data_IF_976344345285
#
_entry.id   IF_976344345285
#
_cell.length_a   1.000
_cell.length_b   1.000
_cell.length_c   1.000
_cell.angle_alpha   90.00
_cell.angle_beta   90.00
_cell.angle_gamma   90.00
#
_symmetry.space_group_name_H-M   'P 1'
#
loop_
_entity.id
_entity.type
_entity.pdbx_description
1 polymer ?
#
# COMPACT_ATOMS: atom_id res chain seq x y z
N UNK A 1 -32.85 -3.06 14.32
CA UNK A 1 -31.14 -2.53 14.24
C UNK A 1 -31.43 -1.48 16.01
N UNK A 2 -31.82 -0.67 15.86
CA UNK A 2 -31.96 0.97 16.88
C UNK A 2 -32.18 -0.18 18.42
N UNK A 3 -32.67 -0.87 18.79
CA UNK A 3 -31.91 -1.62 20.17
C UNK A 3 -30.62 -2.33 20.25
N UNK A 4 -30.37 -2.69 18.89
CA UNK A 4 -29.12 -3.70 19.35
C UNK A 4 -28.07 -2.53 19.06
N UNK A 5 -28.29 -1.35 18.52
CA UNK A 5 -27.31 -0.17 18.64
C UNK A 5 -27.18 0.27 20.73
N UNK A 6 -28.76 0.41 20.72
CA UNK A 6 -28.83 1.20 22.14
C UNK A 6 -27.87 0.35 23.63
N UNK A 7 -27.69 -1.06 22.58
CA UNK A 7 -27.12 -2.00 23.85
C UNK A 7 -25.63 -1.65 23.74
N UNK A 8 -25.04 -1.29 22.73
CA UNK A 8 -23.70 -0.47 23.15
C UNK A 8 -23.35 0.45 23.97
N UNK A 9 -24.31 0.93 24.36
CA UNK A 9 -24.43 1.65 25.49
C UNK A 9 -24.58 1.35 27.24
N UNK A 10 -24.77 0.30 27.17
CA UNK A 10 -25.12 -0.44 28.04
C UNK A 10 -24.27 -0.33 29.30
N UNK A 11 -23.83 0.11 30.45
CA UNK A 11 -23.16 -0.37 31.84
C UNK A 11 -23.02 -1.91 31.90
N UNK A 12 -23.68 -2.49 31.43
CA UNK A 12 -23.19 -4.69 31.28
C UNK A 12 -22.19 -4.37 30.06
N UNK A 13 -20.63 -5.02 30.50
CA UNK A 13 -20.21 -5.22 29.81
C UNK A 13 -20.30 -6.69 29.00
N UNK A 14 -21.42 -7.48 28.90
CA UNK A 14 -22.01 -8.76 28.90
C UNK A 14 -23.11 -8.27 27.86
N UNK A 15 -23.32 -7.81 28.11
CA UNK A 15 -24.77 -6.69 27.03
C UNK A 15 -24.01 -6.09 25.69
N UNK A 16 -22.93 -5.15 26.15
CA UNK A 16 -22.25 -4.54 25.28
C UNK A 16 -21.36 -5.91 23.91
N UNK A 17 -20.85 -6.28 24.58
CA UNK A 17 -20.13 -7.70 23.81
C UNK A 17 -21.11 -8.33 23.23
N UNK A 18 -22.31 -8.71 23.77
CA UNK A 18 -23.29 -9.79 22.88
C UNK A 18 -24.10 -8.63 22.11
N UNK A 19 -23.99 -7.29 21.87
CA UNK A 19 -24.26 -6.68 20.66
C UNK A 19 -23.14 -6.39 19.57
N UNK A 20 -21.73 -6.27 20.16
CA UNK A 20 -20.76 -5.78 18.73
C UNK A 20 -20.85 -7.47 18.56
N UNK A 21 -21.14 -8.70 18.56
CA UNK A 21 -20.74 -10.19 18.28
C UNK A 21 -22.24 -9.80 17.27
N UNK A 22 -23.35 -9.75 17.24
CA UNK A 22 -24.60 -9.80 16.61
C UNK A 22 -24.34 -8.86 15.52
N UNK A 23 -24.22 -7.25 15.54
CA UNK A 23 -23.62 -6.87 14.55
C UNK A 23 -22.51 -7.03 13.83
N UNK A 24 -21.64 -7.52 14.16
CA UNK A 24 -20.80 -8.48 13.50
C UNK A 24 -21.56 -9.53 12.36
N UNK A 25 -22.31 -10.01 12.93
CA UNK A 25 -22.97 -10.98 12.02
C UNK A 25 -23.82 -11.04 11.13
N UNK A 26 -24.81 -9.49 11.48
CA UNK A 26 -25.43 -8.81 10.52
C UNK A 26 -24.64 -8.32 9.20
N UNK A 27 -23.59 -7.53 9.87
CA UNK A 27 -23.32 -6.81 8.68
C UNK A 27 -22.12 -7.52 7.69
N UNK A 28 -22.09 -8.98 8.39
CA UNK A 28 -21.40 -9.88 7.37
C UNK A 28 -22.35 -10.45 6.66
N UNK A 29 -23.38 -10.99 7.16
CA UNK A 29 -24.12 -11.61 6.43
C UNK A 29 -24.92 -10.96 5.38
N UNK A 30 -25.30 -9.72 5.53
CA UNK A 30 -26.65 -9.02 4.63
C UNK A 30 -25.99 -7.39 4.55
N UNK A 31 -25.11 -7.34 3.02
CA UNK A 31 -25.19 -6.08 2.63
C UNK A 31 -25.62 -4.68 2.55
N UNK A 32 -27.46 -5.08 2.99
CA UNK A 32 -28.08 -4.01 3.25
C UNK A 32 -28.35 -3.24 4.57
N UNK A 33 -28.52 -4.31 5.69
CA UNK A 33 -28.04 -3.81 6.62
C UNK A 33 -27.19 -2.98 6.99
N UNK A 34 -26.09 -2.92 6.63
CA UNK A 34 -24.67 -2.14 6.65
C UNK A 34 -25.54 -0.56 6.80
N UNK A 35 -25.95 0.09 6.43
CA UNK A 35 -26.52 1.27 5.98
C UNK A 35 -27.17 1.32 7.16
N UNK A 36 -28.56 0.82 7.22
CA UNK A 36 -28.59 0.44 8.63
C UNK A 36 -28.78 0.65 10.13
N UNK A 37 -27.49 -0.17 9.89
CA UNK A 37 -26.65 0.22 10.80
C UNK A 37 -25.71 1.57 11.25
N UNK A 38 -25.28 1.80 10.06
CA UNK A 38 -24.48 3.47 10.32
C UNK A 38 -25.46 4.39 10.66
N UNK A 39 -26.98 4.70 10.17
CA UNK A 39 -28.41 5.38 10.17
C UNK A 39 -28.63 5.34 11.50
N UNK A 40 -28.71 4.01 12.02
CA UNK A 40 -28.95 3.61 13.88
C UNK A 40 -27.75 4.34 14.60
N UNK A 41 -26.84 4.91 14.20
CA UNK A 41 -25.80 5.73 15.10
C UNK A 41 -24.92 4.76 15.34
N UNK A 42 -24.45 3.62 15.01
CA UNK A 42 -23.33 2.17 15.70
C UNK A 42 -22.09 2.98 15.66
N UNK A 43 -21.67 3.84 14.67
CA UNK A 43 -20.27 4.20 13.78
C UNK A 43 -19.63 4.42 15.64
N UNK A 44 -20.08 5.77 16.27
CA UNK A 44 -19.54 6.39 17.32
C UNK A 44 -18.95 5.15 18.75
N UNK A 45 -19.99 4.49 18.78
CA UNK A 45 -19.70 3.03 19.67
C UNK A 45 -18.73 2.69 19.70
N UNK A 46 -19.05 1.50 18.11
CA UNK A 46 -18.11 0.81 17.35
C UNK A 46 -16.50 1.79 17.71
N UNK A 47 -16.15 2.97 17.53
CA UNK A 47 -14.45 3.64 17.52
C UNK A 47 -14.28 3.48 19.01
N UNK A 48 -15.27 4.03 19.86
CA UNK A 48 -15.06 4.01 21.09
C UNK A 48 -14.82 2.47 21.94
N UNK A 49 -15.14 1.86 20.79
CA UNK A 49 -14.92 -0.05 21.47
C UNK A 49 -13.15 -0.41 20.74
N UNK A 50 -13.11 0.36 19.82
CA UNK A 50 -11.39 0.25 19.42
C UNK A 50 -10.65 0.32 20.48
N UNK A 51 -11.20 1.44 21.98
CA UNK A 51 -10.29 1.73 22.67
C UNK A 51 -9.87 0.82 23.91
N UNK A 52 -10.84 -0.04 23.93
CA UNK A 52 -11.78 -1.26 25.22
C UNK A 52 -10.03 -1.96 25.28
N UNK A 53 -10.06 -2.72 26.48
CA UNK A 53 -9.19 -3.61 26.73
C UNK A 53 -9.42 -5.13 25.86
N UNK A 54 -10.40 -5.09 25.57
CA UNK A 54 -11.32 -6.65 25.63
C UNK A 54 -11.23 -6.77 23.93
N UNK A 55 -9.69 -7.69 23.51
CA UNK A 55 -9.69 -8.05 22.49
C UNK A 55 -11.15 -8.35 21.08
N UNK A 56 -12.27 -9.74 21.97
CA UNK A 56 -12.98 -9.76 21.99
C UNK A 56 -13.99 -8.77 21.52
N UNK A 57 -14.16 -7.64 21.89
CA UNK A 57 -14.56 -6.40 21.33
C UNK A 57 -14.20 -5.54 20.86
N UNK A 58 -12.73 -5.65 20.76
CA UNK A 58 -12.10 -5.01 19.64
C UNK A 58 -12.01 -5.14 17.97
N UNK A 59 -12.04 -6.35 18.29
CA UNK A 59 -12.11 -7.44 16.73
C UNK A 59 -13.92 -7.33 16.59
N UNK A 60 -15.21 -7.47 17.11
CA UNK A 60 -16.04 -7.34 16.65
C UNK A 60 -16.46 -6.00 16.16
N UNK A 61 -16.02 -5.03 16.85
CA UNK A 61 -16.27 -3.88 16.43
C UNK A 61 -14.74 -3.49 15.23
N UNK A 62 -13.94 -3.91 15.25
CA UNK A 62 -13.20 -3.58 14.03
C UNK A 62 -13.73 -4.14 12.56
N UNK A 63 -13.92 -5.46 12.71
CA UNK A 63 -14.75 -6.24 11.94
C UNK A 63 -16.11 -5.99 11.51
N UNK A 64 -16.96 -5.22 12.06
CA UNK A 64 -18.28 -4.48 11.72
C UNK A 64 -18.02 -3.21 11.18
N UNK A 65 -16.74 -2.22 11.70
CA UNK A 65 -16.43 -0.91 10.54
C UNK A 65 -15.58 -1.59 9.02
N UNK A 66 -15.36 -2.64 9.38
CA UNK A 66 -14.49 -3.00 8.16
C UNK A 66 -15.33 -3.33 6.94
N UNK A 67 -16.60 -3.76 7.89
CA UNK A 67 -17.96 -4.41 6.70
C UNK A 67 -18.72 -3.45 6.18
N UNK A 68 -18.48 -2.29 7.31
CA UNK A 68 -19.37 -1.00 6.74
C UNK A 68 -18.60 -0.46 5.93
N UNK A 69 -17.45 -0.22 5.95
CA UNK A 69 -16.74 0.38 4.88
C UNK A 69 -16.97 -0.40 3.69
N UNK A 70 -17.16 -1.44 3.34
CA UNK A 70 -17.57 -1.75 1.77
C UNK A 70 -18.17 -1.17 1.29
N UNK A 71 -19.70 -1.08 1.71
CA UNK A 71 -20.94 -0.53 1.44
C UNK A 71 -21.34 1.18 1.80
N UNK A 72 -21.20 1.42 3.04
CA UNK A 72 -21.14 2.38 3.85
C UNK A 72 -20.71 3.69 3.92
N UNK A 73 -19.42 3.88 3.13
CA UNK A 73 -18.11 4.62 3.23
C UNK A 73 -18.75 6.20 4.06
N UNK A 74 -19.48 6.75 3.50
CA UNK A 74 -20.03 8.34 3.72
C UNK A 74 -20.31 8.24 5.16
N UNK A 75 -21.30 7.90 5.97
CA UNK A 75 -21.23 8.06 7.37
C UNK A 75 -20.27 7.63 8.53
N UNK A 76 -19.05 6.41 7.88
CA UNK A 76 -18.06 6.56 8.37
C UNK A 76 -16.51 7.43 8.52
N UNK A 77 -16.78 8.34 7.13
CA UNK A 77 -15.76 9.76 7.42
C UNK A 77 -16.44 11.03 7.55
N UNK A 78 -17.59 10.97 7.72
CA UNK A 78 -18.39 11.53 8.29
C UNK A 78 -18.26 11.60 9.81
N UNK A 79 -18.10 10.76 10.69
CA UNK A 79 -17.94 10.32 12.17
C UNK A 79 -16.41 10.76 12.19
N UNK A 80 -16.83 11.82 13.26
CA UNK A 80 -15.81 12.55 14.38
C UNK A 80 -14.89 11.26 15.37
N UNK A 81 -14.11 11.42 15.29
CA UNK A 81 -13.25 10.31 15.99
C UNK A 81 -13.22 9.02 15.57
N UNK A 82 -13.55 8.43 14.66
CA UNK A 82 -13.18 6.98 13.75
C UNK A 82 -11.95 6.91 13.42
N UNK A 83 -11.57 7.82 12.67
CA UNK A 83 -9.81 8.10 12.27
C UNK A 83 -9.26 7.97 13.09
N UNK A 84 -9.20 7.91 14.33
CA UNK A 84 -8.40 8.49 15.23
C UNK A 84 -8.49 7.17 16.33
N UNK A 85 -9.99 6.49 16.40
CA UNK A 85 -9.87 5.23 16.96
C UNK A 85 -8.64 3.73 16.34
N UNK A 86 -9.15 4.30 14.54
CA UNK A 86 -8.38 3.40 13.68
C UNK A 86 -6.71 3.37 14.17
N UNK A 87 -6.85 4.96 14.16
CA UNK A 87 -5.11 5.34 14.41
C UNK A 87 -4.59 4.43 15.76
N UNK A 88 -5.37 4.80 16.90
CA UNK A 88 -5.53 4.43 18.03
C UNK A 88 -4.89 2.53 18.32
N UNK A 89 -6.18 1.83 17.17
CA UNK A 89 -5.88 0.36 17.11
C UNK A 89 -4.73 0.06 16.24
N UNK A 90 -4.18 0.77 14.94
CA UNK A 90 -3.21 0.76 14.50
C UNK A 90 -1.41 0.81 15.34
N UNK A 91 -1.53 2.18 16.04
CA UNK A 91 -0.74 2.25 17.24
C UNK A 91 -0.17 1.34 18.35
N UNK A 92 -1.18 0.47 18.60
CA UNK A 92 -1.10 -0.52 19.26
C UNK A 92 -1.04 -1.77 18.97
N UNK A 93 -0.70 -2.20 17.74
CA UNK A 93 -1.03 -3.33 17.62
C UNK A 93 0.14 -4.16 17.86
N UNK A 94 1.28 -4.09 18.25
CA UNK A 94 2.13 -4.77 19.20
C UNK A 94 2.34 -4.78 20.83
N UNK A 95 0.95 -4.16 21.25
CA UNK A 95 0.58 -4.15 22.51
C UNK A 95 -0.81 -4.58 22.80
N UNK A 96 -1.75 -3.54 22.89
CA UNK A 96 -2.95 -4.10 23.68
C UNK A 96 -3.98 -4.18 22.18
N UNK A 97 -3.97 -3.95 21.18
CA UNK A 97 -4.72 -4.17 20.68
C UNK A 97 -4.47 -5.65 19.71
N UNK A 98 -5.55 -6.55 19.22
CA UNK A 98 -5.80 -7.74 19.18
C UNK A 98 -5.04 -7.74 17.40
N UNK A 99 -4.58 -8.65 16.92
CA UNK A 99 -3.72 -8.88 15.87
C UNK A 99 -4.97 -8.59 14.32
N UNK A 100 -6.33 -9.56 14.96
CA UNK A 100 -7.40 -9.38 14.14
C UNK A 100 -8.44 -7.94 13.52
N UNK A 101 -8.23 -7.18 15.19
CA UNK A 101 -8.74 -5.52 15.15
C UNK A 101 -7.82 -4.77 14.54
N UNK A 102 -6.26 -4.96 14.47
CA UNK A 102 -5.26 -4.62 13.47
C UNK A 102 -5.50 -4.85 12.36
N UNK A 103 -5.67 -5.69 12.10
CA UNK A 103 -6.45 -6.31 10.36
C UNK A 103 -7.38 -5.66 9.90
N UNK A 104 -8.29 -5.72 10.52
CA UNK A 104 -9.51 -4.80 10.54
C UNK A 104 -9.54 -3.58 10.26
N UNK A 105 -9.29 -3.03 10.73
CA UNK A 105 -8.83 -1.37 10.54
C UNK A 105 -7.47 -1.17 10.02
N UNK A 106 -6.53 -1.49 8.99
CA UNK A 106 -5.63 -1.74 8.47
C UNK A 106 -6.52 -1.75 7.00
N UNK A 107 -7.33 -2.39 7.00
CA UNK A 107 -8.58 -3.02 5.34
C UNK A 107 -9.60 -2.10 5.69
N UNK A 108 -10.02 -1.56 6.77
CA UNK A 108 -10.79 -0.13 6.75
C UNK A 108 -10.19 0.82 6.08
N UNK A 109 -9.15 1.17 6.70
CA UNK A 109 -8.86 2.48 6.36
C UNK A 109 -8.39 2.39 4.48
N UNK A 110 -7.71 1.09 4.08
CA UNK A 110 -7.44 0.66 2.27
C UNK A 110 -8.94 0.75 2.10
N UNK A 111 -10.12 0.21 2.37
CA UNK A 111 -11.36 0.27 1.98
C UNK A 111 -12.29 1.85 1.60
N UNK A 112 -11.57 2.80 2.31
CA UNK A 112 -11.87 3.87 2.34
C UNK A 112 -10.93 4.31 1.30
N UNK A 113 -10.19 4.52 1.36
CA UNK A 113 -8.87 5.21 0.30
C UNK A 113 -9.35 5.11 -1.04
N UNK A 114 -9.70 3.35 -1.00
CA UNK A 114 -10.07 3.47 -2.69
C UNK A 114 -11.32 3.54 -3.60
N UNK A 115 -12.08 3.84 -2.58
CA UNK A 115 -13.71 3.77 -2.93
C UNK A 115 -13.78 5.42 -3.17
N UNK A 116 -13.33 6.29 -2.62
CA UNK A 116 -13.46 7.83 -3.06
C UNK A 116 -11.75 8.38 -3.23
N UNK A 117 -11.66 9.14 -3.91
CA UNK A 117 -10.18 9.46 -3.96
C UNK A 117 -10.13 10.74 -3.41
N UNK A 118 -11.46 11.99 -3.13
CA UNK A 118 -11.24 12.71 -1.97
C UNK A 118 -10.92 12.53 -0.70
N UNK A 119 -11.08 11.29 -0.35
CA UNK A 119 -10.33 10.81 0.96
C UNK A 119 -8.95 10.25 1.39
N UNK A 120 -8.40 10.44 -0.23
CA UNK A 120 -6.76 10.38 -0.12
C UNK A 120 -6.39 11.51 0.62
N UNK A 121 -6.00 12.67 0.64
CA UNK A 121 -5.81 13.99 1.05
C UNK A 121 -6.60 14.21 2.56
N UNK A 122 -7.55 13.62 3.34
CA UNK A 122 -8.25 13.64 4.61
C UNK A 122 -7.11 12.50 5.17
N UNK A 123 -7.38 11.49 4.91
CA UNK A 123 -6.82 10.48 5.88
C UNK A 123 -5.07 10.33 5.28
N UNK A 124 -4.29 10.60 4.42
CA UNK A 124 -3.02 11.29 4.30
C UNK A 124 -2.44 12.16 5.02
N UNK A 125 -3.39 12.96 5.14
CA UNK A 125 -2.91 14.15 6.36
C UNK A 125 -2.81 13.91 7.79
N UNK A 126 -3.35 12.41 7.96
CA UNK A 126 -3.10 11.80 9.43
C UNK A 126 -1.86 11.20 9.74
N UNK A 127 -0.70 11.76 10.05
CA UNK A 127 0.66 11.26 9.87
C UNK A 127 0.85 9.90 10.70
N UNK A 128 -0.16 10.11 12.39
CA UNK A 128 -0.45 8.96 12.74
C UNK A 128 -0.77 7.40 12.35
N UNK A 129 -1.43 7.51 11.59
CA UNK A 129 -2.00 6.48 10.38
C UNK A 129 -0.91 6.01 9.33
N UNK A 130 -0.26 6.90 8.64
CA UNK A 130 1.27 6.66 7.61
C UNK A 130 1.67 6.30 8.82
N UNK A 131 2.20 6.55 10.29
CA UNK A 131 3.46 6.11 11.03
C UNK A 131 3.08 4.96 11.33
N UNK A 132 2.05 4.59 11.54
CA UNK A 132 1.02 3.24 12.25
C UNK A 132 1.78 2.18 11.13
N UNK A 133 0.98 2.42 9.99
CA UNK A 133 1.06 1.70 8.73
C UNK A 133 2.75 1.32 8.70
N UNK A 134 3.38 2.21 8.76
CA UNK A 134 4.94 1.87 8.74
C UNK A 134 5.70 0.93 9.48
N UNK A 135 5.20 1.28 11.38
CA UNK A 135 5.16 0.51 12.19
C UNK A 135 4.90 -1.07 11.94
N UNK A 136 4.05 -1.43 11.35
CA UNK A 136 2.94 -2.80 10.96
C UNK A 136 4.10 -3.16 10.27
N UNK A 137 5.02 -2.40 8.48
CA UNK A 137 5.47 -2.88 8.23
C UNK A 137 6.88 -3.55 8.55
N UNK A 138 7.37 -2.95 9.37
CA UNK A 138 8.73 -3.24 10.02
C UNK A 138 9.09 -3.78 11.27
N UNK A 139 7.90 -4.15 11.95
CA UNK A 139 7.48 -4.63 13.01
C UNK A 139 7.67 -6.01 12.48
N UNK A 140 8.85 -6.96 13.52
CA UNK A 140 9.56 -8.35 12.90
C UNK A 140 8.55 -9.23 13.50
N UNK A 141 7.60 -9.54 14.36
CA UNK A 141 6.51 -10.42 14.73
C UNK A 141 5.33 -9.70 14.07
N UNK A 142 4.93 -8.82 13.28
CA UNK A 142 3.56 -8.47 12.44
C UNK A 142 3.06 -9.72 11.81
N UNK A 143 2.12 -9.80 12.01
CA UNK A 143 1.45 -10.92 11.20
C UNK A 143 1.18 -10.90 9.61
N UNK A 144 1.34 -11.26 8.63
CA UNK A 144 1.29 -11.65 7.14
C UNK A 144 0.19 -10.88 6.91
N UNK A 145 -0.85 -11.02 6.98
CA UNK A 145 -2.00 -10.36 6.92
C UNK A 145 -1.91 -9.01 7.63
N UNK A 146 -1.49 -8.79 8.25
CA UNK A 146 -1.47 -7.04 8.78
C UNK A 146 -0.90 -6.48 7.78
N UNK A 147 0.38 -7.32 7.67
CA UNK A 147 1.19 -6.48 6.59
C UNK A 147 0.60 -5.89 5.64
N UNK A 148 0.10 -7.19 4.94
CA UNK A 148 -0.19 -6.95 3.21
C UNK A 148 -1.53 -5.90 3.47
N UNK A 149 -2.11 -5.70 4.40
CA UNK A 149 -3.17 -4.82 4.45
C UNK A 149 -2.80 -3.78 4.85
N UNK A 150 -1.59 -3.32 5.65
CA UNK A 150 -1.11 -2.21 5.78
C UNK A 150 -0.04 -1.60 4.18
N UNK A 151 0.48 -2.57 3.41
CA UNK A 151 0.98 -1.96 2.12
C UNK A 151 -0.05 -2.06 1.19
N UNK A 152 -0.88 -2.68 1.32
CA UNK A 152 -2.70 -2.07 0.59
C UNK A 152 -2.46 -0.70 0.78
N UNK A 153 -2.87 -0.05 2.40
CA UNK A 153 -3.19 1.05 2.99
C UNK A 153 -2.31 2.15 2.34
N UNK A 154 -0.95 1.65 2.65
CA UNK A 154 0.46 2.63 1.86
C UNK A 154 0.29 2.52 0.36
N UNK A 155 0.02 1.78 -0.29
CA UNK A 155 0.00 2.02 -1.64
C UNK A 155 -1.28 2.96 -1.78
N UNK A 156 -2.53 3.10 -1.78
CA UNK A 156 -3.62 3.90 -1.58
C UNK A 156 -3.13 5.36 -1.18
N UNK A 157 -2.89 5.35 -0.31
CA UNK A 157 -2.50 6.62 0.26
C UNK A 157 -1.34 7.73 -0.49
N UNK A 158 0.02 6.51 -1.18
CA UNK A 158 0.71 7.26 -1.85
C UNK A 158 0.11 7.28 -3.60
N UNK A 159 -0.98 6.81 -4.07
CA UNK A 159 -1.61 7.54 -5.38
C UNK A 159 -2.00 8.94 -5.27
N UNK A 160 -2.29 9.43 -3.78
CA UNK A 160 -2.19 11.13 -3.58
C UNK A 160 -0.56 11.70 -3.67
N UNK A 161 -0.06 12.25 -4.53
CA UNK A 161 1.05 12.63 -4.33
C UNK A 161 1.77 13.36 -3.48
N UNK A 162 1.08 14.21 -3.06
CA UNK A 162 1.22 15.26 -1.49
C UNK A 162 1.48 14.39 -0.12
N UNK A 163 1.38 13.16 -0.38
CA UNK A 163 1.25 12.53 0.93
C UNK A 163 2.54 11.36 0.98
N UNK A 164 3.36 11.34 -0.35
CA UNK A 164 4.31 10.93 -0.71
C UNK A 164 5.56 11.15 0.40
N UNK A 165 5.75 12.62 0.42
CA UNK A 165 7.04 13.48 1.86
C UNK A 165 6.89 13.14 2.38
N UNK A 166 5.63 12.79 3.01
CA UNK A 166 5.25 12.67 4.69
C UNK A 166 5.77 10.78 5.00
N UNK A 167 5.17 10.59 3.94
CA UNK A 167 5.35 8.72 4.38
C UNK A 167 7.17 8.52 3.70
N UNK A 168 7.60 9.03 3.15
CA UNK A 168 9.10 9.17 3.45
C UNK A 168 9.87 9.78 4.86
N UNK A 169 9.57 10.98 5.06
CA UNK A 169 10.15 11.21 6.07
C UNK A 169 9.68 10.38 7.41
N UNK A 170 8.27 9.51 7.62
CA UNK A 170 8.35 8.85 8.73
C UNK A 170 9.24 7.42 8.55
N UNK A 171 10.06 7.21 7.69
CA UNK A 171 11.06 6.08 7.08
C UNK A 171 10.08 4.92 6.22
N UNK A 172 9.23 5.35 5.42
CA UNK A 172 8.82 4.37 4.41
C UNK A 172 9.67 3.52 3.67
N UNK A 173 11.11 4.40 2.90
CA UNK A 173 12.26 3.96 2.26
C UNK A 173 12.58 2.44 3.17
N UNK A 174 13.41 2.51 3.95
CA UNK A 174 14.24 1.65 4.81
C UNK A 174 13.16 0.34 5.15
N UNK A 175 12.03 0.69 5.33
CA UNK A 175 11.39 -0.37 5.97
C UNK A 175 10.77 -1.33 4.67
N UNK A 176 10.19 -0.84 3.80
CA UNK A 176 9.85 -1.18 2.07
C UNK A 176 11.01 -2.29 1.85
N UNK A 177 12.29 -1.58 1.65
CA UNK A 177 13.41 -2.21 1.28
C UNK A 177 13.88 -3.74 2.39
N UNK A 178 13.69 -3.55 3.23
CA UNK A 178 13.67 -4.11 4.40
C UNK A 178 12.66 -5.45 4.41
N UNK A 179 11.65 -4.96 3.61
CA UNK A 179 10.59 -6.39 3.13
C UNK A 179 11.22 -6.87 1.57
N UNK A 180 11.24 -6.14 0.97
CA UNK A 180 11.88 -6.32 -0.40
C UNK A 180 13.21 -7.79 -0.56
N UNK A 181 13.98 -7.50 0.39
CA UNK A 181 15.30 -8.04 0.64
C UNK A 181 15.23 -9.09 1.38
N UNK A 182 14.41 -9.15 2.69
CA UNK A 182 14.54 -10.12 3.33
C UNK A 182 13.19 -11.28 3.76
N UNK A 183 12.02 -10.75 2.81
CA UNK A 183 10.94 -11.20 3.17
C UNK A 183 10.82 -12.48 1.43
N UNK A 184 10.67 -13.66 2.03
CA UNK A 184 10.51 -14.73 0.90
C UNK A 184 9.61 -15.13 0.42
N UNK A 185 8.02 -14.49 1.12
CA UNK A 185 6.73 -14.46 0.87
C UNK A 185 6.05 -13.56 -0.63
N UNK A 186 6.09 -14.02 -2.09
CA UNK A 186 6.15 -13.23 -3.04
C UNK A 186 5.27 -12.25 -2.96
N UNK A 187 3.99 -12.37 -2.50
CA UNK A 187 2.68 -11.51 -2.33
C UNK A 187 3.07 -9.97 -1.24
N UNK A 188 3.97 -10.27 -0.04
CA UNK A 188 4.36 -9.22 0.42
C UNK A 188 5.59 -8.43 -0.34
N UNK A 189 6.20 -9.16 -1.51
CA UNK A 189 7.32 -8.21 -1.88
C UNK A 189 6.69 -7.68 -3.11
N UNK A 190 5.58 -7.94 -3.94
CA UNK A 190 4.84 -7.86 -4.48
C UNK A 190 4.07 -6.12 -4.34
N UNK A 191 3.82 -6.47 -3.30
CA UNK A 191 3.15 -5.34 -1.88
C UNK A 191 3.85 -4.06 -1.97
N UNK A 192 4.65 -4.82 -1.61
CA UNK A 192 5.97 -3.69 -0.91
C UNK A 192 6.86 -2.78 -2.07
N UNK A 193 7.21 -3.57 -3.61
CA UNK A 193 7.43 -3.17 -4.26
C UNK A 193 6.15 -1.86 -4.85
N UNK A 194 5.25 -2.73 -5.15
CA UNK A 194 4.35 -1.67 -6.06
C UNK A 194 4.34 0.14 -5.00
N UNK A 195 4.45 -0.17 -3.47
CA UNK A 195 4.42 0.80 -2.79
C UNK A 195 5.81 1.59 -3.06
N UNK A 196 6.99 1.02 -2.55
CA UNK A 196 8.04 1.44 -3.70
C UNK A 196 7.78 2.11 -4.80
N UNK A 197 7.40 1.57 -5.91
CA UNK A 197 7.06 2.47 -7.16
C UNK A 197 6.22 3.83 -7.48
N UNK A 198 5.20 4.17 -6.31
CA UNK A 198 4.57 5.16 -5.94
C UNK A 198 5.70 6.47 -5.13
N UNK A 199 6.17 6.14 -4.30
CA UNK A 199 6.70 6.65 -2.91
C UNK A 199 8.22 7.38 -4.09
N UNK A 200 8.89 6.43 -4.69
CA UNK A 200 10.13 7.05 -6.04
C UNK A 200 9.85 7.85 -6.65
N UNK A 201 8.40 8.09 -6.64
CA UNK A 201 7.72 9.37 -7.37
C UNK A 201 8.00 10.57 -6.82
N UNK A 202 9.06 10.87 -5.84
CA UNK A 202 8.83 11.98 -4.96
C UNK A 202 10.21 12.14 -4.84
N UNK A 203 10.84 13.85 -4.74
CA UNK A 203 12.37 14.29 -5.06
C UNK A 203 12.95 13.70 -3.37
N UNK A 204 12.18 13.98 -2.80
CA UNK A 204 12.48 13.34 -1.00
C UNK A 204 12.96 12.23 -1.02
N UNK A 205 13.04 10.70 -1.76
CA UNK A 205 12.93 9.63 -1.88
C UNK A 205 14.37 9.61 -2.38
N UNK A 206 15.33 10.62 -3.00
CA UNK A 206 16.69 10.19 -3.55
C UNK A 206 17.20 9.76 -2.01
N UNK A 207 17.53 10.78 -1.54
CA UNK A 207 18.62 10.16 -0.28
C UNK A 207 18.55 8.87 0.58
N UNK A 208 17.09 8.47 0.83
CA UNK A 208 16.52 7.43 1.30
C UNK A 208 16.87 6.22 0.10
N UNK A 209 16.79 6.25 -1.28
CA UNK A 209 17.22 4.97 -1.91
C UNK A 209 18.58 4.75 -1.61
N UNK A 210 19.17 5.97 -1.89
CA UNK A 210 20.63 6.02 -2.06
C UNK A 210 21.34 5.64 -0.98
N UNK A 211 20.72 5.83 0.37
CA UNK A 211 21.49 5.04 1.67
C UNK A 211 21.12 3.87 1.71
N UNK A 212 20.00 2.89 0.87
CA UNK A 212 19.75 1.38 0.46
C UNK A 212 20.09 0.83 -0.35
N UNK A 213 21.23 1.37 -1.13
CA UNK A 213 21.70 0.98 -2.52
C UNK A 213 20.24 0.73 -3.31
N UNK A 214 19.28 1.15 -3.37
CA UNK A 214 17.84 1.15 -3.77
C UNK A 214 17.47 1.30 -5.41
N UNK A 215 18.26 1.82 -5.87
CA UNK A 215 18.37 2.06 -7.59
C UNK A 215 19.17 0.01 -7.95
N UNK A 216 20.21 -0.34 -7.57
CA UNK A 216 20.69 -1.69 -7.47
C UNK A 216 19.64 -2.69 -7.21
N UNK A 217 19.16 -2.60 -5.80
CA UNK A 217 18.54 -3.85 -5.43
C UNK A 217 16.97 -3.80 -6.35
N UNK A 218 16.81 -2.64 -6.93
CA UNK A 218 15.31 -2.96 -7.90
C UNK A 218 16.08 -3.46 -9.37
N UNK A 219 17.33 -3.13 -9.91
CA UNK A 219 17.85 -3.36 -10.61
C UNK A 219 18.35 -5.21 -10.57
N UNK A 220 18.38 -5.06 -9.51
CA UNK A 220 18.68 -6.98 -9.07
C UNK A 220 17.28 -7.74 -9.26
N UNK A 221 16.31 -7.40 -8.35
CA UNK A 221 14.92 -8.07 -9.28
C UNK A 221 14.45 -8.14 -10.87
N UNK A 222 15.13 -7.26 -11.71
CA UNK A 222 14.72 -7.45 -12.90
C UNK A 222 15.80 -8.82 -13.65
N UNK A 223 16.96 -8.75 -13.00
CA UNK A 223 17.60 -10.29 -13.38
C UNK A 223 16.88 -11.31 -13.41
N UNK A 224 16.63 -12.21 -14.56
CA UNK A 224 16.06 -13.12 -14.91
C UNK A 224 16.92 -14.59 -13.74
N UNK A 225 17.65 -14.61 -12.82
CA UNK A 225 18.20 -15.10 -11.85
C UNK A 225 17.74 -14.91 -10.81
N UNK A 226 17.48 -13.91 -10.54
CA UNK A 226 16.86 -13.91 -9.02
C UNK A 226 14.74 -14.69 -9.15
N UNK A 227 14.47 -15.21 -10.41
CA UNK A 227 13.06 -15.94 -9.91
C UNK A 227 11.96 -14.96 -9.73
N UNK A 228 12.19 -13.66 -9.94
CA UNK A 228 10.98 -12.43 -9.63
C UNK A 228 10.17 -12.59 -10.15
N UNK A 229 8.53 -12.53 -10.02
CA UNK A 229 7.59 -12.65 -11.01
C UNK A 229 7.69 -10.99 -11.99
N UNK A 230 6.65 -11.71 -12.71
CA UNK A 230 6.20 -10.36 -14.04
C UNK A 230 6.08 -9.10 -13.17
N UNK A 231 5.22 -9.18 -11.74
CA UNK A 231 4.48 -8.05 -11.20
C UNK A 231 5.58 -7.11 -10.03
N UNK A 232 6.47 -8.40 -10.01
CA UNK A 232 7.69 -7.44 -8.90
C UNK A 232 8.59 -6.70 -10.13
N UNK A 233 9.09 -7.46 -11.44
CA UNK A 233 9.52 -6.80 -12.04
C UNK A 233 8.69 -5.35 -13.11
N UNK A 234 7.38 -5.13 -13.70
CA UNK A 234 6.94 -4.18 -13.20
C UNK A 234 6.90 -3.03 -12.61
N UNK A 235 7.01 -3.41 -11.52
CA UNK A 235 6.89 -2.70 -10.05
C UNK A 235 8.45 -2.04 -9.88
N UNK A 236 9.73 -2.93 -10.31
CA UNK A 236 10.77 -2.44 -10.56
C UNK A 236 11.19 -1.21 -11.28
N UNK A 237 10.92 -1.78 -12.49
CA UNK A 237 10.62 -0.84 -13.79
C UNK A 237 10.11 0.41 -13.52
N UNK A 238 8.99 0.34 -13.01
CA UNK A 238 8.41 1.43 -12.80
C UNK A 238 8.71 2.65 -11.67
N UNK A 239 9.25 1.82 -10.51
CA UNK A 239 10.12 2.33 -9.28
C UNK A 239 11.52 3.17 -9.55
N UNK A 240 11.86 2.35 -10.97
CA UNK A 240 13.49 3.17 -11.27
C UNK A 240 13.06 3.95 -12.49
N UNK A 241 12.15 3.96 -13.22
CA UNK A 241 11.48 5.18 -14.21
C UNK A 241 10.94 6.65 -13.24
N UNK A 242 10.18 6.05 -11.97
CA UNK A 242 9.84 6.94 -11.59
C UNK A 242 10.87 7.83 -10.62
N UNK A 243 12.19 7.45 -9.81
CA UNK A 243 13.12 7.66 -9.44
C UNK A 243 13.87 8.26 -10.52
N UNK A 244 14.02 7.45 -11.73
CA UNK A 244 14.95 8.66 -12.86
C UNK A 244 14.40 10.06 -13.33
N UNK A 245 12.65 9.74 -12.94
CA UNK A 245 12.29 11.58 -13.66
C UNK A 245 12.09 12.43 -12.90
N UNK A 246 12.28 12.02 -10.85
CA UNK A 246 11.91 12.92 -10.25
C UNK A 246 13.44 13.17 -9.77
N UNK A 247 14.39 12.28 -9.73
CA UNK A 247 15.80 12.54 -9.52
C UNK A 247 16.68 13.77 -9.84
N UNK A 248 16.04 14.23 -11.41
CA UNK A 248 16.98 15.36 -12.08
C UNK A 248 18.40 13.88 -12.61
N UNK A 249 19.47 14.80 -13.04
CA UNK A 249 20.46 14.24 -13.71
C UNK A 249 21.55 13.44 -13.41
N UNK A 250 21.39 13.40 -11.61
CA UNK A 250 21.90 12.18 -10.90
C UNK A 250 21.39 11.13 -11.10
N UNK A 251 20.06 10.79 -10.28
CA UNK A 251 19.58 10.11 -10.23
C UNK A 251 19.20 9.16 -11.79
N UNK A 252 18.93 9.71 -12.79
CA UNK A 252 18.93 9.00 -13.60
C UNK A 252 20.53 8.40 -14.26
N UNK A 253 21.84 9.03 -14.05
CA UNK A 253 23.16 8.68 -13.90
C UNK A 253 22.85 7.31 -13.18
N UNK A 254 22.48 7.36 -11.79
CA UNK A 254 22.59 6.09 -10.53
C UNK A 254 21.96 5.26 -11.64
N UNK A 255 20.25 5.84 -11.83
CA UNK A 255 19.75 4.34 -12.23
C UNK A 255 20.55 3.55 -13.40
N UNK A 256 20.89 3.90 -14.43
CA UNK A 256 21.56 3.78 -15.50
C UNK A 256 22.68 3.01 -15.24
N UNK A 257 23.25 3.44 -14.36
CA UNK A 257 24.68 2.82 -13.48
C UNK A 257 24.44 1.77 -12.80
N UNK A 258 23.34 1.29 -12.25
CA UNK A 258 22.61 0.13 -11.40
C UNK A 258 21.93 -0.84 -12.92
N UNK A 259 21.19 -0.58 -13.74
CA UNK A 259 21.11 -1.42 -14.75
C UNK A 259 22.10 -1.77 -16.08
N UNK A 260 23.11 -1.31 -15.81
CA UNK A 260 24.59 -1.54 -16.28
C UNK A 260 25.41 -2.17 -15.82
N UNK A 261 25.36 -2.63 -14.58
CA UNK A 261 26.31 -2.80 -13.54
C UNK A 261 26.13 -4.69 -13.37
N UNK A 262 25.36 -5.30 -13.93
CA UNK A 262 25.46 -6.71 -13.55
C UNK A 262 25.99 -7.35 -15.27
N UNK A 263 27.35 -8.18 -15.02
CA UNK A 263 28.13 -8.79 -15.73
C UNK A 263 27.36 -9.52 -16.47
N UNK A 264 26.08 -9.65 -16.93
CA UNK A 264 24.80 -10.44 -18.18
C UNK A 264 23.99 -9.72 -18.71
N UNK A 265 24.14 -8.00 -18.06
CA UNK A 265 23.10 -7.32 -18.66
C UNK A 265 21.74 -7.85 -18.18
N UNK A 266 22.01 -8.37 -17.10
CA UNK A 266 20.42 -9.35 -16.59
C UNK A 266 19.76 -8.12 -16.44
N UNK A 267 20.01 -6.63 -15.79
CA UNK A 267 18.68 -5.88 -15.48
C UNK A 267 18.01 -5.58 -17.07
N UNK A 268 19.08 -5.04 -17.78
CA UNK A 268 18.41 -4.94 -19.33
C UNK A 268 17.60 -5.84 -19.96
N UNK A 269 17.77 -6.54 -19.38
CA UNK A 269 17.36 -7.98 -20.50
C UNK A 269 15.69 -8.03 -19.49
N UNK A 270 15.58 -8.24 -17.91
CA UNK A 270 14.69 -7.79 -17.26
C UNK A 270 13.83 -6.65 -17.86
N UNK A 271 14.13 -5.64 -18.24
CA UNK A 271 13.79 -4.38 -18.63
C UNK A 271 12.97 -4.79 -19.98
N UNK A 272 13.73 -5.50 -21.27
CA UNK A 272 13.18 -6.35 -22.29
C UNK A 272 11.80 -7.11 -21.94
N UNK A 273 12.14 -7.97 -21.20
CA UNK A 273 11.22 -8.59 -20.96
C UNK A 273 9.74 -8.14 -19.99
N UNK A 274 9.94 -7.10 -19.54
CA UNK A 274 8.65 -6.45 -19.55
C UNK A 274 8.07 -5.87 -20.54
N UNK A 275 8.85 -4.66 -21.08
CA UNK A 275 8.40 -4.49 -22.21
C UNK A 275 7.28 -5.35 -23.29
N UNK A 276 8.28 -6.25 -23.12
CA UNK A 276 7.06 -7.31 -24.45
C UNK A 276 5.97 -8.52 -23.47
N UNK A 277 6.08 -8.74 -22.65
CA UNK A 277 5.18 -9.27 -21.43
C UNK A 277 4.71 -8.77 -20.46
N UNK A 278 4.76 -7.27 -20.61
CA UNK A 278 4.33 -6.64 -19.25
C UNK A 278 2.69 -6.21 -19.25
N UNK A 279 2.00 -5.65 -18.73
CA UNK A 279 0.82 -5.16 -18.37
C UNK A 279 0.64 -4.10 -19.22
N UNK A 280 -0.26 -3.39 -19.88
CA UNK A 280 -0.26 -2.46 -20.69
C UNK A 280 0.73 -1.11 -20.42
N UNK A 281 0.17 -1.05 -19.15
CA UNK A 281 0.90 -0.06 -18.21
C UNK A 281 2.85 0.05 -17.62
N UNK A 282 2.90 -1.63 -18.05
CA UNK A 282 3.98 -2.17 -17.51
C UNK A 282 4.96 -1.84 -18.46
N UNK A 283 4.76 -2.40 -19.72
CA UNK A 283 4.87 -2.64 -20.88
C UNK A 283 5.67 -0.86 -21.78
N UNK A 284 4.45 0.00 -21.08
CA UNK A 284 5.03 1.65 -21.66
C UNK A 284 5.85 2.61 -20.63
N UNK A 285 6.07 1.46 -19.28
CA UNK A 285 7.26 2.06 -18.37
C UNK A 285 8.42 1.47 -18.89
N UNK A 286 8.49 0.04 -19.28
CA UNK A 286 9.76 -0.10 -19.35
C UNK A 286 10.42 0.34 -20.89
N UNK A 287 9.43 0.49 -21.69
CA UNK A 287 9.58 1.29 -23.23
C UNK A 287 10.83 2.53 -22.51
N UNK A 288 9.84 3.39 -22.08
CA UNK A 288 10.25 4.87 -21.17
C UNK A 288 11.28 5.05 -20.49
N UNK A 289 11.71 3.77 -19.33
CA UNK A 289 13.19 3.49 -18.82
C UNK A 289 13.99 3.06 -19.90
N UNK A 290 14.20 1.83 -20.94
CA UNK A 290 14.93 2.18 -22.08
C UNK A 290 15.33 3.17 -22.41
N UNK A 291 14.60 3.96 -22.91
CA UNK A 291 15.14 5.64 -23.45
C UNK A 291 15.89 6.13 -22.86
N UNK A 292 15.30 5.98 -21.21
CA UNK A 292 16.51 6.69 -20.41
C UNK A 292 17.78 6.76 -20.38
N UNK A 293 17.59 4.77 -19.75
CA UNK A 293 18.79 4.47 -20.17
C UNK A 293 20.27 4.16 -21.11
N UNK A 294 19.28 4.17 -22.29
CA UNK A 294 20.00 3.83 -23.52
C UNK A 294 20.73 5.57 -23.78
N UNK A 295 19.80 6.19 -23.86
CA UNK A 295 19.79 7.74 -24.68
C UNK A 295 21.43 8.73 -23.52
N UNK A 296 21.21 8.37 -22.41
CA UNK A 296 22.20 8.87 -21.65
C UNK A 296 23.55 8.32 -21.60
N UNK A 297 24.00 7.10 -22.62
CA UNK A 297 25.00 6.76 -22.74
C UNK A 297 25.44 6.98 -24.10
N UNK A 298 25.39 7.82 -24.42
CA UNK A 298 26.18 9.04 -26.12
C UNK A 298 26.37 7.98 -27.19
N UNK A 299 25.44 6.63 -27.19
CA UNK A 299 25.05 6.65 -28.82
C UNK A 299 23.79 5.92 -28.64
N UNK A 300 23.01 5.66 -30.10
CA UNK A 300 21.40 5.31 -30.11
C UNK A 300 21.91 3.40 -30.45
N UNK A 301 21.36 2.53 -29.45
CA UNK A 301 21.71 1.42 -29.39
C UNK A 301 19.85 1.03 -30.07
N UNK A 302 20.60 0.96 -31.47
CA UNK A 302 19.71 0.32 -32.41
C UNK A 302 19.04 -1.04 -32.23
N UNK A 303 19.67 -1.83 -31.32
CA UNK A 303 19.02 -2.92 -30.63
C UNK A 303 17.37 -2.87 -29.96
N UNK A 304 17.10 -1.27 -29.88
CA UNK A 304 15.72 -1.63 -29.25
C UNK A 304 14.89 -0.80 -29.97
N UNK A 305 15.37 -0.28 -30.85
CA UNK A 305 14.53 0.33 -32.35
C UNK A 305 12.62 -0.21 -32.47
N UNK A 306 12.45 -1.18 -32.55
CA UNK A 306 11.24 -2.48 -32.82
C UNK A 306 10.90 -1.67 -31.48
N UNK A 307 11.33 -1.60 -30.03
CA UNK A 307 10.05 -1.39 -28.99
C UNK A 307 10.36 0.23 -29.60
N UNK A 308 10.68 0.43 -29.70
CA UNK A 308 10.52 2.10 -30.14
C UNK A 308 9.36 2.87 -31.03
N UNK A 309 9.40 2.01 -32.02
CA UNK A 309 8.38 1.85 -33.47
C UNK A 309 7.11 1.19 -33.09
N UNK A 310 7.05 0.75 -32.01
CA UNK A 310 6.01 0.38 -32.43
C UNK A 310 4.37 1.13 -31.47
N UNK A 311 3.99 1.12 -32.71
CA UNK A 311 2.51 1.97 -32.60
C UNK A 311 1.37 2.06 -31.62
N UNK A 312 1.07 2.29 -30.57
CA UNK A 312 0.24 1.33 -29.75
C UNK A 312 -1.02 1.21 -29.98
N UNK A 313 -1.32 1.21 -31.29
CA UNK A 313 -2.54 0.87 -31.93
C UNK A 313 -3.05 -0.50 -32.84
N UNK A 314 -1.37 -1.28 -32.87
CA UNK A 314 -1.29 -2.25 -33.85
C UNK A 314 -1.93 -3.54 -33.33
N UNK A 315 -2.24 -3.65 -32.18
CA UNK A 315 -2.11 -5.40 -31.48
C UNK A 315 -3.77 -5.39 -30.73
N UNK A 316 -4.68 -4.96 -31.43
CA UNK A 316 -6.23 -5.01 -31.62
C UNK A 316 -6.82 -5.93 -32.63
N UNK A 317 -6.16 -7.01 -32.99
CA UNK A 317 -6.80 -7.58 -34.13
C UNK A 317 -7.14 -9.66 -33.44
#
# INVERSE_FOLDING_TARGET
>A
MSTIVSRLSSVSEQTRAAALAELRLISKQDPDSRLIIADAGAIPYLAETLYSSSHSSQENAAATLLNLSITSREPLMSSRGLLDALSHALRHHDTTTSPAAVQSSAATIYSLLIAEESYRPIIGSKRDIIFSLIHIIRYPDSHPRSIKDSLKALFAIALYPMNRSTMISLGAIPALFSLIVKDSRCGIVEDATAVMAQVAGCEDSEDGMRRVSGANVLADLLDPCTGSSLRIKENSVGALLNLARCGGAAARSEVAAAVASGADEGAMEGIVYVAENGSLKGRKKAVDLLKLVVSGNGGGDSRFDYLFNENPNSRSS
#
